data_IF_757374988055
#
_entry.id   IF_757374988055
#
_cell.length_a   1.000
_cell.length_b   1.000
_cell.length_c   1.000
_cell.angle_alpha   90.00
_cell.angle_beta   90.00
_cell.angle_gamma   90.00
#
_symmetry.space_group_name_H-M   'P 1'
#
loop_
_entity.id
_entity.type
_entity.pdbx_description
1 polymer ?
#
# COMPACT_ATOMS: atom_id res chain seq x y z
N UNK A 1 -27.83 5.91 22.87
CA UNK A 1 -28.93 6.79 22.13
C UNK A 1 -28.83 7.85 22.16
N UNK A 2 -28.56 8.23 20.99
CA UNK A 2 -28.16 9.85 20.27
C UNK A 2 -28.41 9.86 18.50
N UNK A 3 -29.28 9.84 18.41
CA UNK A 3 -30.17 9.59 17.05
C UNK A 3 -30.38 11.02 16.47
N UNK A 4 -28.88 11.49 16.16
CA UNK A 4 -29.96 12.86 15.56
C UNK A 4 -28.75 13.04 14.18
N UNK A 5 -30.07 13.39 13.40
CA UNK A 5 -30.64 13.05 11.87
C UNK A 5 -29.13 14.56 11.34
N UNK A 6 -28.43 14.06 10.34
CA UNK A 6 -27.99 14.86 9.14
C UNK A 6 -27.91 13.93 8.06
N UNK A 7 -28.98 13.98 7.23
CA UNK A 7 -29.20 15.08 6.02
C UNK A 7 -28.63 14.91 5.29
N UNK A 8 -28.94 14.33 3.99
CA UNK A 8 -28.41 14.60 2.71
C UNK A 8 -27.97 15.57 2.24
N UNK A 9 -26.57 15.91 2.46
CA UNK A 9 -26.24 17.13 2.21
C UNK A 9 -24.38 16.41 1.92
N UNK A 10 -23.73 16.86 0.65
CA UNK A 10 -21.86 16.79 0.65
C UNK A 10 -21.33 16.08 2.05
N UNK A 11 -21.06 14.48 1.86
CA UNK A 11 -19.80 13.69 2.48
C UNK A 11 -18.66 14.66 2.52
N UNK A 12 -18.73 15.83 3.71
CA UNK A 12 -17.48 16.28 4.03
C UNK A 12 -16.40 15.59 5.17
N UNK A 13 -14.97 14.59 4.77
CA UNK A 13 -14.48 14.48 5.69
C UNK A 13 -14.38 15.35 6.99
N UNK A 14 -14.33 15.07 8.08
CA UNK A 14 -14.00 15.81 9.12
C UNK A 14 -12.63 16.35 9.07
N UNK A 15 -12.29 17.93 9.73
CA UNK A 15 -11.38 18.66 8.73
C UNK A 15 -9.84 18.27 9.84
N UNK A 16 -10.23 17.21 10.70
CA UNK A 16 -8.93 16.13 11.37
C UNK A 16 -8.89 15.10 9.96
N UNK A 17 -9.80 14.31 9.60
CA UNK A 17 -9.47 13.49 8.43
C UNK A 17 -9.12 13.75 7.38
N UNK A 18 -8.98 15.43 6.89
CA UNK A 18 -9.16 16.00 5.58
C UNK A 18 -7.34 16.21 5.92
N UNK A 19 -6.62 16.69 7.38
CA UNK A 19 -5.00 16.83 7.56
C UNK A 19 -4.16 15.67 7.61
N UNK A 20 -5.16 14.58 7.83
CA UNK A 20 -4.53 12.86 8.21
C UNK A 20 -4.47 13.01 6.47
N UNK A 21 -5.45 12.55 5.70
CA UNK A 21 -5.09 12.51 4.20
C UNK A 21 -4.44 13.42 3.43
N UNK A 22 -4.36 14.43 4.08
CA UNK A 22 -3.28 15.44 3.20
C UNK A 22 -1.57 15.18 3.45
N UNK A 23 -1.51 14.31 4.46
CA UNK A 23 -0.03 14.63 5.58
C UNK A 23 0.53 13.00 4.92
N UNK A 24 -0.98 12.25 4.62
CA UNK A 24 -0.94 10.88 3.78
C UNK A 24 -0.24 11.06 2.22
N UNK A 25 -0.63 11.84 1.52
CA UNK A 25 -0.06 12.28 0.64
C UNK A 25 1.40 12.97 0.63
N UNK A 26 1.57 13.60 1.37
CA UNK A 26 2.88 14.28 1.60
C UNK A 26 3.98 13.28 1.72
N UNK A 27 3.61 12.12 2.39
CA UNK A 27 4.68 10.83 3.10
C UNK A 27 4.76 9.98 1.33
N UNK A 28 2.92 9.73 0.92
CA UNK A 28 3.42 9.06 -0.61
C UNK A 28 4.68 10.04 -1.47
N UNK A 29 4.31 11.14 -1.69
CA UNK A 29 5.10 12.20 -2.48
C UNK A 29 6.44 12.27 -2.01
N UNK A 30 6.93 12.27 -0.70
CA UNK A 30 7.89 12.64 -0.51
C UNK A 30 9.10 10.50 -0.30
N UNK A 31 8.09 9.67 -0.52
CA UNK A 31 8.45 8.32 -0.48
C UNK A 31 9.11 8.61 -2.16
N UNK A 32 7.89 8.98 -3.43
CA UNK A 32 8.19 8.72 -4.20
C UNK A 32 9.72 9.93 -5.16
N UNK A 33 9.23 10.86 -4.68
CA UNK A 33 10.90 11.92 -4.82
C UNK A 33 11.98 11.23 -4.07
N UNK A 34 12.08 10.96 -3.14
CA UNK A 34 13.10 10.09 -2.77
C UNK A 34 13.41 8.43 -3.47
N UNK A 35 12.67 7.77 -3.87
CA UNK A 35 12.90 6.59 -4.28
C UNK A 35 13.02 7.04 -5.89
N UNK A 36 12.76 7.96 -6.35
CA UNK A 36 13.45 8.19 -8.10
C UNK A 36 14.75 8.80 -8.49
N UNK A 37 15.06 10.08 -6.48
CA UNK A 37 16.29 10.36 -6.82
C UNK A 37 17.60 8.97 -6.61
N UNK A 38 17.18 7.92 -5.22
CA UNK A 38 18.04 7.07 -4.76
C UNK A 38 17.86 6.11 -6.23
N UNK A 39 17.04 5.71 -7.27
CA UNK A 39 16.97 5.08 -8.50
C UNK A 39 17.70 5.97 -9.63
N UNK A 40 17.80 7.29 -9.54
CA UNK A 40 18.92 7.76 -10.72
C UNK A 40 20.71 7.21 -10.18
N UNK A 41 20.63 7.78 -8.94
CA UNK A 41 22.01 7.36 -7.84
C UNK A 41 22.05 5.57 -8.09
N UNK A 42 21.48 4.56 -8.59
CA UNK A 42 22.07 3.43 -7.94
C UNK A 42 22.12 3.11 -9.84
N UNK A 43 21.29 3.70 -10.27
CA UNK A 43 21.48 3.19 -11.72
C UNK A 43 22.67 3.56 -12.25
N UNK A 44 23.11 4.52 -11.94
CA UNK A 44 24.51 5.14 -12.13
C UNK A 44 26.18 4.38 -11.35
N UNK A 45 25.22 3.90 -10.49
CA UNK A 45 26.37 3.44 -9.65
C UNK A 45 26.68 1.57 -9.70
N UNK A 46 25.07 1.18 -9.84
CA UNK A 46 25.61 -0.38 -10.23
C UNK A 46 24.64 -0.91 -11.52
N UNK A 47 24.86 -0.53 -12.65
CA UNK A 47 24.47 -0.44 -13.64
C UNK A 47 23.77 -1.79 -14.08
N UNK A 48 22.78 -2.05 -15.16
CA UNK A 48 21.46 -3.31 -15.07
C UNK A 48 21.22 -4.43 -13.37
N UNK A 49 21.96 -3.83 -12.42
CA UNK A 49 21.23 -4.06 -11.04
C UNK A 49 19.24 -4.01 -11.05
N UNK A 50 19.02 -2.98 -11.75
CA UNK A 50 17.12 -2.84 -11.52
C UNK A 50 17.20 -2.68 -12.65
N UNK A 51 15.86 -2.91 -13.34
CA UNK A 51 15.28 -2.98 -14.19
C UNK A 51 14.12 -1.56 -14.49
N UNK A 52 14.10 -1.02 -15.60
CA UNK A 52 13.49 0.52 -15.53
C UNK A 52 12.20 0.03 -14.62
N UNK A 53 11.72 -1.10 -15.32
CA UNK A 53 10.08 -1.56 -14.37
C UNK A 53 10.18 -1.65 -13.22
N UNK A 54 11.18 -2.50 -12.50
CA UNK A 54 11.51 -2.30 -11.51
C UNK A 54 11.00 -0.93 -10.49
N UNK A 55 11.53 -0.28 -10.92
CA UNK A 55 11.72 1.38 -10.42
C UNK A 55 10.42 2.05 -10.98
N UNK A 56 9.64 1.98 -11.98
CA UNK A 56 8.21 2.24 -12.11
C UNK A 56 7.40 1.83 -10.84
N UNK A 57 7.24 0.03 -10.46
CA UNK A 57 6.42 -0.52 -9.87
C UNK A 57 6.97 -0.04 -8.06
N UNK A 58 7.87 0.55 -8.36
CA UNK A 58 8.64 0.57 -6.96
C UNK A 58 8.21 1.84 -6.37
N UNK A 59 8.64 2.99 -7.28
CA UNK A 59 8.07 4.32 -7.10
C UNK A 59 6.33 4.22 -7.01
N UNK A 60 5.78 3.78 -7.89
CA UNK A 60 4.40 3.77 -7.81
C UNK A 60 3.59 3.22 -6.93
N UNK A 61 3.63 1.44 -6.96
CA UNK A 61 3.49 0.97 -5.45
C UNK A 61 4.24 1.05 -4.05
N UNK A 62 5.24 1.54 -4.21
CA UNK A 62 5.48 1.70 -2.55
C UNK A 62 4.65 3.12 -2.22
N UNK A 63 4.82 4.34 -3.36
CA UNK A 63 4.40 5.77 -2.95
C UNK A 63 2.53 5.59 -2.66
N UNK A 64 2.02 4.66 -3.01
CA UNK A 64 0.69 4.42 -2.94
C UNK A 64 0.46 3.40 -1.43
N UNK A 65 1.25 2.45 -1.43
CA UNK A 65 1.38 1.96 -0.51
C UNK A 65 1.71 2.98 1.08
N UNK A 66 2.69 3.81 1.46
CA UNK A 66 2.92 4.57 2.34
C UNK A 66 1.36 5.63 2.51
N UNK A 67 0.90 6.15 1.49
CA UNK A 67 0.05 6.79 1.67
C UNK A 67 -1.30 6.37 2.14
N UNK A 68 -1.85 4.76 1.71
CA UNK A 68 -3.18 4.31 1.50
C UNK A 68 -2.77 3.91 2.99
N UNK A 69 -1.58 2.72 3.47
CA UNK A 69 -1.26 2.40 5.16
C UNK A 69 -1.33 3.64 5.90
N UNK A 70 -0.82 4.78 5.56
CA UNK A 70 -0.99 5.86 6.65
C UNK A 70 -2.17 6.06 6.85
N UNK A 71 -3.58 6.32 5.81
CA UNK A 71 -4.33 7.07 6.23
C UNK A 71 -5.06 6.11 6.58
N UNK A 72 -4.78 4.62 6.20
CA UNK A 72 -5.96 3.57 7.08
C UNK A 72 -5.52 3.60 8.53
N UNK A 73 -4.48 3.61 8.91
CA UNK A 73 -3.99 3.40 10.72
C UNK A 73 -4.72 4.27 11.26
N UNK A 74 -4.68 5.87 10.73
CA UNK A 74 -5.32 6.78 11.29
C UNK A 74 -6.93 6.84 11.11
N UNK A 75 -7.63 5.46 10.15
CA UNK A 75 -8.77 5.99 10.55
C UNK A 75 -9.37 6.92 9.02
N UNK A 76 -8.31 7.58 8.38
CA UNK A 76 -9.15 9.21 7.62
C UNK A 76 -9.11 8.04 5.92
N UNK A 77 -9.41 6.65 5.72
CA UNK A 77 -8.95 6.49 4.37
C UNK A 77 -10.66 5.97 4.19
N UNK A 78 -10.80 5.92 3.16
CA UNK A 78 -12.66 5.43 3.08
C UNK A 78 -12.53 4.15 2.93
N UNK A 79 -11.35 3.04 2.40
CA UNK A 79 -11.82 2.04 2.79
C UNK A 79 -11.79 1.45 4.17
N UNK A 80 -11.71 2.52 5.39
CA UNK A 80 -11.75 1.90 6.44
C UNK A 80 -13.51 2.99 7.30
N UNK A 81 -13.79 3.72 6.69
CA UNK A 81 -14.92 4.48 7.00
C UNK A 81 -16.40 3.37 6.92
N UNK A 82 -16.96 3.36 7.93
CA UNK A 82 -18.04 2.44 8.65
C UNK A 82 -19.13 2.67 7.03
N UNK A 83 -19.41 3.61 6.54
CA UNK A 83 -20.24 3.48 5.53
C UNK A 83 -19.53 3.08 4.33
N UNK A 84 -18.84 2.65 4.16
CA UNK A 84 -17.97 1.48 3.35
C UNK A 84 -17.65 -0.24 3.29
N UNK A 85 -18.17 -0.52 4.52
CA UNK A 85 -18.23 -1.92 5.36
C UNK A 85 -17.64 -2.11 4.42
N UNK A 86 -18.86 -3.15 4.00
CA UNK A 86 -18.55 -4.07 2.67
C UNK A 86 -17.34 -4.14 1.68
N UNK A 87 -17.40 -2.72 0.97
CA UNK A 87 -16.30 -2.53 -0.32
C UNK A 87 -14.99 -2.56 0.59
N UNK A 88 -14.65 -1.83 1.50
CA UNK A 88 -13.47 -1.43 2.29
C UNK A 88 -13.13 -2.85 2.71
N UNK A 89 -13.98 -4.04 3.42
CA UNK A 89 -13.84 -5.14 3.57
C UNK A 89 -13.27 -6.62 3.03
N UNK A 90 -14.03 -6.31 1.81
CA UNK A 90 -13.49 -7.15 0.51
C UNK A 90 -12.24 -6.58 0.26
N UNK A 91 -11.82 -5.28 -0.26
CA UNK A 91 -10.64 -4.92 -1.19
C UNK A 91 -9.27 -4.67 -0.10
N UNK A 92 -9.76 -5.30 1.21
CA UNK A 92 -8.69 -5.50 2.23
C UNK A 92 -7.88 -6.64 2.17
N UNK A 93 -9.30 -7.41 2.45
CA UNK A 93 -8.80 -8.98 2.36
C UNK A 93 -8.49 -9.30 1.19
N UNK A 94 -9.03 -9.07 -0.36
CA UNK A 94 -8.30 -8.90 -1.80
C UNK A 94 -6.96 -8.72 -2.00
N UNK A 95 -6.97 -7.46 -1.35
CA UNK A 95 -5.19 -6.78 -1.45
C UNK A 95 -4.08 -8.08 -0.49
N UNK A 96 -4.63 -7.84 0.62
CA UNK A 96 -3.86 -9.28 1.44
C UNK A 96 -3.63 -10.22 0.74
N UNK A 97 -4.69 -11.20 0.41
CA UNK A 97 -4.44 -12.15 0.16
C UNK A 97 -3.42 -11.92 -1.98
N UNK A 98 -4.10 -11.14 -2.61
CA UNK A 98 -2.80 -11.27 -3.92
C UNK A 98 -1.67 -10.48 -3.61
N UNK A 99 -1.89 -9.56 -2.33
CA UNK A 99 -0.44 -9.71 -2.38
C UNK A 99 0.29 -10.78 -1.20
N UNK A 100 -0.14 -11.54 -0.82
CA UNK A 100 0.44 -12.90 -0.25
C UNK A 100 0.89 -13.71 -1.51
N UNK A 101 -0.01 -13.84 -2.55
CA UNK A 101 0.13 -14.94 -3.52
C UNK A 101 1.31 -14.52 -4.06
N UNK A 102 0.92 -13.01 -4.32
CA UNK A 102 2.53 -12.63 -5.33
C UNK A 102 3.33 -13.17 -4.80
N UNK A 103 3.98 -12.66 -3.15
CA UNK A 103 5.06 -12.25 -2.35
C UNK A 103 5.69 -14.24 -2.84
N UNK A 104 4.62 -14.98 -2.69
CA UNK A 104 5.19 -16.47 -2.33
C UNK A 104 5.14 -17.00 -3.98
N UNK A 105 4.31 -16.68 -4.83
CA UNK A 105 5.09 -16.91 -6.10
C UNK A 105 6.09 -16.66 -6.24
N UNK A 106 6.72 -14.80 -6.52
CA UNK A 106 7.79 -14.49 -6.91
C UNK A 106 8.98 -15.69 -5.97
N UNK A 107 8.94 -15.79 -4.59
CA UNK A 107 9.93 -16.11 -3.84
C UNK A 107 10.12 -17.92 -4.10
N UNK A 108 9.09 -18.33 -4.77
CA UNK A 108 8.75 -19.50 -5.24
C UNK A 108 10.16 -19.63 -7.13
N UNK A 109 9.31 -18.60 -7.71
CA UNK A 109 10.04 -18.68 -8.75
C UNK A 109 11.46 -18.47 -8.71
N UNK A 110 12.15 -17.31 -7.86
CA UNK A 110 13.55 -17.22 -7.07
C UNK A 110 14.40 -18.82 -6.93
N UNK A 111 13.26 -19.80 -6.18
CA UNK A 111 14.07 -20.92 -5.52
C UNK A 111 13.99 -21.71 -6.86
N UNK A 112 12.89 -21.77 -7.37
CA UNK A 112 12.96 -23.00 -8.50
C UNK A 112 13.23 -22.43 -9.69
N UNK A 113 13.83 -21.54 -10.23
CA UNK A 113 14.70 -21.12 -11.47
C UNK A 113 16.56 -20.82 -10.76
N UNK A 114 16.53 -20.58 -9.71
CA UNK A 114 18.22 -20.58 -8.65
C UNK A 114 18.76 -19.30 -9.76
N UNK A 115 17.56 -17.98 -9.12
CA UNK A 115 17.87 -16.94 -10.09
C UNK A 115 18.78 -16.38 -8.91
N UNK A 116 19.68 -15.55 -9.35
CA UNK A 116 20.81 -14.72 -8.31
C UNK A 116 19.95 -13.49 -8.54
N UNK A 117 20.70 -12.50 -6.99
CA UNK A 117 19.59 -11.02 -6.81
C UNK A 117 19.89 -10.46 -8.03
N UNK A 118 20.83 -10.21 -8.85
CA UNK A 118 21.20 -9.67 -9.36
C UNK A 118 20.35 -9.70 -10.90
N UNK A 119 19.65 -11.11 -11.10
CA UNK A 119 19.06 -12.05 -12.25
C UNK A 119 17.47 -11.58 -11.94
N UNK A 120 17.34 -11.89 -10.36
CA UNK A 120 15.80 -11.83 -9.95
C UNK A 120 15.30 -10.15 -10.06
N UNK A 121 16.27 -8.93 -10.21
CA UNK A 121 16.04 -7.15 -10.45
C UNK A 121 15.92 -6.88 -11.60
N UNK A 122 16.83 -7.70 -12.32
CA UNK A 122 17.64 -7.23 -13.78
C UNK A 122 16.95 -7.62 -14.73
N UNK A 123 15.86 -8.86 -14.46
CA UNK A 123 14.51 -8.95 -15.65
C UNK A 123 13.57 -8.91 -14.63
N UNK A 124 12.65 -7.49 -15.50
CA UNK A 124 11.41 -6.63 -14.80
C UNK A 124 10.40 -7.36 -14.51
N UNK A 125 10.55 -8.78 -14.30
CA UNK A 125 9.25 -9.90 -13.83
C UNK A 125 8.90 -10.28 -12.02
N UNK A 126 10.19 -10.55 -11.78
CA UNK A 126 9.97 -11.26 -10.18
C UNK A 126 10.57 -10.15 -9.54
N UNK A 127 11.52 -9.31 -8.94
CA UNK A 127 11.74 -8.54 -8.04
C UNK A 127 10.68 -7.02 -8.29
N UNK A 128 10.30 -6.63 -9.50
CA UNK A 128 9.25 -5.74 -9.48
C UNK A 128 7.84 -6.28 -8.89
N UNK A 129 7.45 -7.81 -8.97
CA UNK A 129 6.15 -8.45 -8.49
C UNK A 129 6.39 -8.38 -6.96
N UNK A 130 7.51 -8.56 -6.71
CA UNK A 130 7.70 -9.14 -5.10
C UNK A 130 7.31 -7.57 -4.62
N UNK A 131 7.92 -6.36 -5.23
CA UNK A 131 7.50 -5.48 -4.28
C UNK A 131 6.21 -4.75 -4.69
N UNK A 132 5.57 -5.13 -5.53
CA UNK A 132 4.23 -4.72 -5.88
C UNK A 132 3.01 -6.21 -4.84
N UNK A 133 3.59 -7.08 -4.93
CA UNK A 133 3.31 -7.87 -3.76
C UNK A 133 3.33 -7.52 -2.36
N UNK A 134 4.35 -7.03 -1.94
CA UNK A 134 4.55 -6.28 -0.49
C UNK A 134 3.47 -5.14 -0.19
N UNK A 135 3.69 -4.51 -1.05
CA UNK A 135 2.57 -2.89 -1.30
C UNK A 135 1.29 -3.27 -0.98
N UNK A 136 1.12 -3.91 -1.77
CA UNK A 136 -0.55 -4.79 -1.40
C UNK A 136 -1.31 -5.41 -0.35
N UNK A 137 0.32 -6.03 0.21
CA UNK A 137 0.17 -6.70 1.42
C UNK A 137 0.00 -5.83 2.81
N UNK A 138 0.64 -4.96 2.65
CA UNK A 138 0.65 -3.85 3.44
C UNK A 138 -0.74 -3.08 3.32
N UNK A 139 -0.92 -2.35 1.91
CA UNK A 139 -2.26 -2.04 2.27
C UNK A 139 -3.22 -2.88 2.71
N UNK A 140 -3.52 -3.86 2.43
CA UNK A 140 -4.70 -5.10 2.85
C UNK A 140 -4.59 -4.98 4.66
N UNK A 141 -3.20 -5.49 4.70
CA UNK A 141 -3.34 -5.45 6.25
C UNK A 141 -3.70 -4.20 7.19
N UNK A 142 -2.94 -3.08 6.52
CA UNK A 142 -3.52 -1.96 7.24
C UNK A 142 -5.00 -1.82 7.25
N UNK A 143 -5.59 -2.32 6.06
CA UNK A 143 -7.53 -1.55 6.26
C UNK A 143 -7.99 -2.74 7.52
N UNK A 144 -7.55 -4.13 6.90
CA UNK A 144 -8.08 -5.06 8.23
C UNK A 144 -7.49 -4.81 9.82
N UNK A 145 -5.96 -4.78 9.80
CA UNK A 145 -5.91 -4.16 10.97
C UNK A 145 -6.16 -3.07 11.77
N UNK A 146 -6.90 -2.06 10.80
CA UNK A 146 -7.79 -0.64 11.21
C UNK A 146 -8.92 -1.55 11.77
N UNK A 147 -9.63 -2.09 11.06
CA UNK A 147 -11.18 -2.48 11.13
C UNK A 147 -11.50 -3.57 12.60
N UNK A 148 -10.13 -4.21 12.56
CA UNK A 148 -10.19 -5.36 14.14
C UNK A 148 -10.02 -3.97 15.33
N UNK A 149 -9.07 -3.07 15.10
CA UNK A 149 -8.91 -2.38 16.23
C UNK A 149 -10.68 -1.29 16.54
N UNK A 150 -10.78 -0.80 15.48
CA UNK A 150 -12.62 -0.22 15.62
C UNK A 150 -13.36 -1.50 15.99
N UNK A 151 -13.59 -2.41 16.16
CA UNK A 151 -14.32 -3.62 16.44
C UNK A 151 -13.86 -3.68 17.87
N UNK A 152 -11.95 -3.76 17.99
CA UNK A 152 -12.42 -3.90 19.95
C UNK A 152 -12.80 -2.49 20.75
N UNK A 153 -12.51 -1.36 19.82
CA UNK A 153 -12.35 -0.22 20.76
C UNK A 153 -14.07 0.02 21.22
N UNK A 154 -14.90 -0.55 20.15
CA UNK A 154 -16.87 -0.72 20.37
C UNK A 154 -16.97 -1.75 21.23
N UNK A 155 -15.97 -2.66 21.61
CA UNK A 155 -16.36 -3.92 22.55
C UNK A 155 -15.78 -3.59 24.16
N UNK A 156 -15.27 -2.41 24.52
CA UNK A 156 -14.51 -1.79 25.67
C UNK A 156 -15.40 -0.41 26.05
#
# INVERSE_FOLDING_TARGET
>A
MAKQLRGKTGVALDERQKHFVLKSYQYGFAFTIFSAWLGLLLTRMLPNLFSPIFWFVFILFGGLAVNVTYATLKGAHPLVDPRFEKHGHLMGIGCLLYGLVTILMTGWEMVSKHLDVNEFFSHGGSGSMLILGLSLFAMGSSITYRRYLDKREEED
#
